data_IF_020355085620
#
_entry.id   IF_020355085620
#
_cell.length_a   1.000
_cell.length_b   1.000
_cell.length_c   1.000
_cell.angle_alpha   90.00
_cell.angle_beta   90.00
_cell.angle_gamma   90.00
#
_symmetry.space_group_name_H-M   'P 1'
#
loop_
_entity.id
_entity.type
_entity.pdbx_description
1 polymer ?
#
# COMPACT_ATOMS: atom_id res chain seq x y z
N UNK A 1 25.95 2.44 -15.83
CA UNK A 1 24.27 2.68 -16.02
C UNK A 1 24.65 1.11 -16.44
N UNK A 2 23.57 0.36 -15.93
CA UNK A 2 22.81 -0.97 -15.59
C UNK A 2 22.66 -1.04 -17.09
N UNK A 3 22.63 -1.64 -17.97
CA UNK A 3 21.58 -1.54 -19.08
C UNK A 3 20.48 -1.81 -19.49
N UNK A 4 20.44 -3.30 -18.54
CA UNK A 4 19.15 -4.20 -18.69
C UNK A 4 18.48 -3.28 -17.58
N UNK A 5 18.36 -2.30 -16.55
CA UNK A 5 17.74 -2.23 -15.64
C UNK A 5 16.16 -2.06 -15.54
N UNK A 6 15.66 -0.98 -17.41
CA UNK A 6 14.63 -0.60 -17.17
C UNK A 6 14.08 -1.61 -18.09
N UNK A 7 14.66 -2.78 -18.63
CA UNK A 7 13.97 -3.96 -19.10
C UNK A 7 12.85 -4.69 -18.09
N UNK A 8 14.22 -5.41 -17.07
CA UNK A 8 14.09 -5.91 -16.24
C UNK A 8 12.62 -5.20 -14.73
N UNK A 9 12.77 -3.68 -14.89
CA UNK A 9 11.53 -2.94 -14.24
C UNK A 9 10.42 -3.16 -14.96
N UNK A 10 10.61 -2.14 -15.89
CA UNK A 10 9.20 -2.68 -17.04
C UNK A 10 8.59 -3.94 -17.22
N UNK A 11 9.14 -5.04 -17.14
CA UNK A 11 8.27 -6.44 -16.85
C UNK A 11 8.17 -7.03 -15.89
N UNK A 12 9.22 -6.23 -14.83
CA UNK A 12 8.72 -6.66 -13.11
C UNK A 12 6.82 -6.04 -12.90
N UNK A 13 6.87 -4.61 -13.09
CA UNK A 13 5.89 -3.97 -13.22
C UNK A 13 4.22 -4.16 -14.45
N UNK A 14 5.07 -4.86 -15.49
CA UNK A 14 3.75 -5.05 -16.00
C UNK A 14 3.01 -6.65 -14.60
N UNK A 15 4.16 -7.79 -14.97
CA UNK A 15 3.72 -8.65 -13.85
C UNK A 15 3.02 -8.41 -12.43
N UNK A 16 3.47 -7.13 -12.09
CA UNK A 16 2.86 -7.28 -10.61
C UNK A 16 1.47 -6.41 -11.45
N UNK A 17 1.75 -5.45 -11.60
CA UNK A 17 0.33 -5.05 -12.01
C UNK A 17 -1.06 -6.20 -13.15
N UNK A 18 -0.72 -6.96 -13.68
CA UNK A 18 -1.47 -8.28 -14.25
C UNK A 18 -2.05 -8.97 -12.90
N UNK A 19 -1.03 -9.02 -11.73
CA UNK A 19 -1.45 -9.61 -10.40
C UNK A 19 -2.31 -8.81 -9.69
N UNK A 20 -1.97 -7.77 -9.40
CA UNK A 20 -2.93 -6.75 -8.74
C UNK A 20 -4.32 -6.67 -9.27
N UNK A 21 -4.72 -6.94 -10.75
CA UNK A 21 -5.68 -6.78 -10.71
C UNK A 21 -6.54 -8.61 -11.21
N UNK A 22 -6.07 -9.53 -10.78
CA UNK A 22 -6.47 -10.91 -10.32
C UNK A 22 -7.35 -10.66 -8.76
N UNK A 23 -6.21 -9.41 -8.09
CA UNK A 23 -6.39 -9.78 -6.77
C UNK A 23 -7.42 -8.79 -6.19
N UNK A 24 -7.92 -8.05 -7.45
CA UNK A 24 -8.98 -6.28 -6.90
C UNK A 24 -10.18 -7.35 -7.64
N UNK A 25 -9.96 -8.33 -8.40
CA UNK A 25 -11.12 -9.45 -8.75
C UNK A 25 -11.76 -10.38 -7.58
N UNK A 26 -10.43 -10.73 -7.24
CA UNK A 26 -10.91 -11.58 -6.13
C UNK A 26 -12.00 -10.94 -5.01
N UNK A 27 -11.08 -9.56 -4.55
CA UNK A 27 -11.76 -8.84 -3.62
C UNK A 27 -13.20 -8.47 -4.33
N UNK A 28 -13.37 -7.85 -5.16
CA UNK A 28 -14.54 -7.54 -5.94
C UNK A 28 -15.83 -8.74 -5.46
N UNK A 29 -15.40 -9.75 -6.09
CA UNK A 29 -16.01 -11.20 -5.91
C UNK A 29 -16.82 -10.97 -4.43
N UNK A 30 -15.42 -11.27 -3.45
CA UNK A 30 -15.58 -11.04 -2.38
C UNK A 30 -16.68 -9.95 -1.61
N UNK A 31 -16.64 -9.00 -2.27
CA UNK A 31 -17.83 -7.90 -2.03
C UNK A 31 -19.01 -7.97 -2.29
N UNK A 32 -19.11 -9.09 -3.71
CA UNK A 32 -20.58 -9.25 -3.87
C UNK A 32 -20.66 -8.75 -5.30
N UNK A 33 -19.49 -7.87 -6.09
CA UNK A 33 -19.80 -6.84 -7.26
C UNK A 33 -19.17 -7.88 -8.00
N UNK A 34 -18.95 -7.41 -9.13
CA UNK A 34 -18.71 -7.74 -10.47
C UNK A 34 -17.15 -7.80 -10.08
N UNK A 35 -16.57 -8.81 -11.20
CA UNK A 35 -15.04 -10.04 -11.16
C UNK A 35 -14.24 -8.15 -11.69
N UNK A 36 -14.83 -7.51 -12.64
CA UNK A 36 -13.66 -6.38 -12.88
C UNK A 36 -13.89 -4.89 -12.16
N UNK A 37 -14.98 -4.79 -11.42
CA UNK A 37 -15.68 -3.75 -10.63
C UNK A 37 -14.09 -2.70 -9.74
N UNK A 38 -13.20 -3.25 -9.16
CA UNK A 38 -12.07 -2.61 -8.41
C UNK A 38 -11.13 -2.26 -9.71
N UNK A 39 -10.98 -3.79 -10.55
CA UNK A 39 -10.01 -3.15 -11.33
C UNK A 39 -10.33 -2.34 -12.51
N UNK A 40 -11.20 -1.73 -12.87
CA UNK A 40 -11.82 -0.57 -13.67
C UNK A 40 -11.54 0.66 -13.11
N UNK A 41 -11.69 0.36 -11.72
CA UNK A 41 -11.54 1.73 -11.02
C UNK A 41 -9.92 1.91 -10.82
N UNK A 42 -8.78 1.23 -11.29
CA UNK A 42 -7.73 1.52 -11.06
C UNK A 42 -6.89 1.71 -12.89
N UNK A 43 -7.63 1.27 -13.87
CA UNK A 43 -7.33 1.50 -14.70
C UNK A 43 -7.38 2.54 -15.41
N UNK A 44 -5.73 3.25 -15.97
CA UNK A 44 -5.14 4.92 -16.04
C UNK A 44 -4.87 5.32 -14.31
N UNK A 45 -5.27 4.54 -13.47
CA UNK A 45 -4.73 5.28 -12.41
C UNK A 45 -3.67 5.47 -11.87
N UNK A 46 -3.05 6.13 -10.76
CA UNK A 46 -2.01 6.48 -10.05
C UNK A 46 -0.91 5.74 -9.65
N UNK A 47 -1.39 4.25 -10.24
CA UNK A 47 -0.22 3.11 -9.54
C UNK A 47 0.82 3.45 -10.34
N UNK A 48 1.91 3.32 -8.91
CA UNK A 48 3.37 3.54 -9.00
C UNK A 48 4.40 2.35 -8.42
N UNK A 49 5.00 2.21 -8.83
CA UNK A 49 6.42 1.38 -7.95
C UNK A 49 7.42 1.95 -7.82
N UNK A 50 7.68 1.61 -6.48
CA UNK A 50 8.81 2.36 -5.87
C UNK A 50 10.04 1.18 -5.25
N UNK A 51 11.36 1.73 -5.81
CA UNK A 51 12.59 1.31 -5.63
C UNK A 51 13.12 1.99 -4.56
N UNK A 52 12.91 1.48 -3.64
CA UNK A 52 13.43 1.54 -1.79
C UNK A 52 14.94 1.14 -1.66
N UNK A 53 15.90 2.37 -1.35
CA UNK A 53 16.94 1.36 -0.80
C UNK A 53 17.15 2.33 0.56
N UNK A 54 17.61 0.91 1.51
CA UNK A 54 17.86 2.01 2.97
C UNK A 54 19.14 1.49 3.39
N UNK A 55 20.00 2.30 3.47
CA UNK A 55 21.59 2.40 3.63
C UNK A 55 21.99 1.73 5.00
N UNK A 56 22.85 1.12 5.47
CA UNK A 56 23.54 0.66 6.43
C UNK A 56 23.38 1.92 7.63
N UNK A 57 23.31 1.71 8.38
CA UNK A 57 22.97 2.36 9.68
C UNK A 57 24.01 3.38 10.20
N UNK A 58 24.43 4.41 10.25
CA UNK A 58 25.57 5.24 10.35
C UNK A 58 25.99 5.44 12.16
N UNK A 59 27.01 5.74 12.82
CA UNK A 59 26.99 5.88 13.89
C UNK A 59 26.37 7.08 14.55
N UNK A 60 25.91 7.85 13.45
CA UNK A 60 25.41 9.40 14.16
C UNK A 60 23.64 8.99 13.82
N UNK A 61 22.57 7.66 13.73
CA UNK A 61 21.74 7.07 13.54
C UNK A 61 21.46 7.82 14.85
N UNK A 62 20.12 8.89 15.08
CA UNK A 62 19.39 9.41 16.16
C UNK A 62 18.92 7.97 16.60
N UNK A 63 18.79 8.31 18.11
CA UNK A 63 17.68 6.88 19.04
C UNK A 63 16.52 6.96 19.09
N UNK A 64 16.05 5.84 18.84
CA UNK A 64 14.24 5.75 18.28
C UNK A 64 14.17 6.33 16.72
N UNK A 65 15.11 5.96 15.77
CA UNK A 65 15.16 5.93 14.31
C UNK A 65 14.60 5.24 14.08
N UNK A 66 13.93 4.71 12.92
CA UNK A 66 13.53 3.20 12.36
C UNK A 66 13.45 3.71 10.71
N UNK A 67 13.74 2.20 9.57
CA UNK A 67 13.63 2.75 8.63
C UNK A 67 12.45 3.15 7.78
N UNK A 68 11.46 2.82 8.56
CA UNK A 68 9.95 3.50 7.63
C UNK A 68 8.92 3.55 9.54
N UNK A 69 8.65 4.78 9.72
CA UNK A 69 7.82 4.63 11.05
C UNK A 69 6.74 3.92 10.60
N UNK A 70 5.60 3.60 11.69
CA UNK A 70 4.02 2.66 11.58
C UNK A 70 3.23 3.77 10.57
N UNK A 71 2.31 3.69 9.56
CA UNK A 71 1.90 3.83 8.65
C UNK A 71 0.84 3.20 8.06
N UNK A 72 0.03 3.66 7.20
CA UNK A 72 -0.76 2.81 6.54
C UNK A 72 -0.71 3.37 5.12
N UNK A 73 -1.13 2.06 4.12
CA UNK A 73 -0.70 2.80 2.62
C UNK A 73 -1.94 3.41 2.00
N UNK A 74 -1.81 4.82 1.34
CA UNK A 74 -3.00 5.37 0.94
C UNK A 74 -4.37 4.73 0.66
N UNK A 75 -3.53 4.11 -0.78
CA UNK A 75 -4.13 3.25 -1.48
C UNK A 75 -5.27 2.26 -1.67
N UNK A 76 -5.39 1.40 -2.81
CA UNK A 76 -6.32 0.56 -2.52
C UNK A 76 -5.62 -0.85 -2.13
N UNK A 77 -4.49 -1.28 -2.90
CA UNK A 77 -4.00 -2.71 -2.40
C UNK A 77 -1.95 -2.16 -2.77
N UNK A 78 -1.45 -2.86 -1.75
CA UNK A 78 0.18 -2.56 -2.06
C UNK A 78 0.60 -4.03 -2.54
N UNK A 79 1.51 -3.93 -3.67
CA UNK A 79 2.18 -5.01 -3.60
C UNK A 79 3.66 -5.43 -3.53
N UNK A 80 4.12 -5.99 -2.47
CA UNK A 80 5.71 -5.99 -2.35
C UNK A 80 6.08 -7.39 -2.47
N UNK A 81 7.01 -7.16 -3.53
CA UNK A 81 7.98 -8.40 -3.97
C UNK A 81 9.00 -8.43 -2.82
N UNK A 82 9.80 -9.48 -2.32
CA UNK A 82 9.97 -9.90 -1.18
C UNK A 82 11.40 -8.81 -0.86
N UNK A 83 11.48 -8.49 0.11
CA UNK A 83 12.75 -7.65 0.62
C UNK A 83 14.21 -7.89 0.47
N UNK A 84 15.08 -7.42 0.38
CA UNK A 84 16.28 -8.16 0.38
C UNK A 84 16.89 -8.56 2.16
N UNK A 85 16.15 -8.03 2.75
CA UNK A 85 16.31 -7.97 4.35
C UNK A 85 15.23 -7.98 5.25
N UNK A 86 15.35 -8.38 6.07
CA UNK A 86 13.99 -8.62 7.38
C UNK A 86 13.86 -7.05 7.54
N UNK A 87 12.92 -6.83 8.72
CA UNK A 87 12.46 -5.62 9.22
C UNK A 87 11.02 -5.31 9.21
N UNK A 88 10.65 -5.75 8.10
CA UNK A 88 8.80 -5.53 7.78
C UNK A 88 7.91 -6.25 8.88
N UNK A 89 7.08 -5.55 9.75
CA UNK A 89 6.60 -5.87 10.91
C UNK A 89 4.88 -5.09 10.17
N UNK A 90 4.04 -5.48 10.79
CA UNK A 90 2.60 -5.61 10.57
C UNK A 90 1.53 -5.40 12.20
N UNK A 91 0.90 -4.76 12.12
CA UNK A 91 0.17 -4.56 13.64
C UNK A 91 -1.03 -5.40 13.43
N UNK A 92 -1.31 -6.20 14.68
CA UNK A 92 -2.55 -7.28 14.76
C UNK A 92 -3.69 -6.54 15.26
N UNK A 93 -4.49 -7.07 15.48
CA UNK A 93 -5.84 -6.49 16.03
C UNK A 93 -5.96 -5.97 17.44
N UNK A 94 -4.83 -7.02 18.56
CA UNK A 94 -4.79 -6.31 19.56
C UNK A 94 -3.48 -5.07 19.89
N UNK A 95 -3.31 -4.80 18.42
CA UNK A 95 -1.84 -4.15 18.76
C UNK A 95 -0.10 -4.25 18.87
N UNK A 96 -0.21 -5.84 19.21
CA UNK A 96 0.74 -5.96 18.77
C UNK A 96 1.62 -6.50 17.53
N UNK A 97 2.98 -6.11 17.23
CA UNK A 97 3.41 -6.28 16.12
C UNK A 97 4.18 -7.54 15.33
N UNK A 98 3.64 -7.77 14.15
CA UNK A 98 3.71 -9.71 13.68
C UNK A 98 5.25 -8.84 12.84
N UNK A 99 6.36 -10.31 13.11
CA UNK A 99 7.01 -10.05 11.94
C UNK A 99 6.87 -10.24 10.74
N UNK A 100 6.83 -10.19 9.44
CA UNK A 100 6.35 -10.68 8.05
C UNK A 100 8.21 -11.37 7.67
N UNK A 101 8.20 -12.27 7.45
CA UNK A 101 9.52 -13.30 7.35
C UNK A 101 9.15 -13.25 5.52
N UNK A 102 10.42 -12.51 5.07
CA UNK A 102 10.64 -12.50 3.54
C UNK A 102 10.95 -14.22 3.10
N UNK A 103 10.50 -14.10 2.49
CA UNK A 103 10.78 -15.22 1.08
C UNK A 103 10.37 -14.89 -0.16
N UNK A 104 11.57 -15.26 -0.75
CA UNK A 104 11.62 -15.09 -2.80
C UNK A 104 10.35 -15.81 -2.96
N UNK A 105 9.51 -16.74 -2.68
CA UNK A 105 8.56 -17.54 -3.46
C UNK A 105 7.03 -16.49 -2.87
N UNK A 106 7.11 -15.65 -2.21
CA UNK A 106 5.74 -15.00 -1.81
C UNK A 106 6.11 -13.65 -2.45
N UNK A 107 4.66 -13.15 -2.49
CA UNK A 107 4.49 -11.27 -3.13
C UNK A 107 3.67 -11.00 -1.82
N UNK A 108 4.09 -10.10 -0.89
CA UNK A 108 3.18 -9.55 0.48
C UNK A 108 2.09 -8.49 -0.20
N UNK A 109 0.37 -8.90 0.27
CA UNK A 109 0.23 -7.65 0.03
C UNK A 109 -0.94 -7.46 1.04
N UNK A 110 -1.05 -6.67 1.22
CA UNK A 110 -2.04 -5.63 2.08
C UNK A 110 -2.93 -4.63 1.40
N UNK A 111 -3.58 -4.25 2.02
CA UNK A 111 -4.79 -3.51 1.44
C UNK A 111 -4.47 -1.71 2.35
N UNK A 112 -4.97 -0.92 1.65
CA UNK A 112 -4.60 1.09 1.92
C UNK A 112 -6.25 1.40 2.39
N UNK A 113 -5.98 2.47 2.41
CA UNK A 113 -6.37 3.03 3.44
C UNK A 113 -8.10 3.78 2.26
N UNK A 114 -7.38 3.73 0.74
CA UNK A 114 -8.79 4.43 -0.19
C UNK A 114 -9.99 2.95 -0.40
N UNK A 115 -9.33 1.92 -0.44
CA UNK A 115 -9.94 0.62 -0.13
C UNK A 115 -10.77 0.39 0.95
N UNK A 116 -10.38 0.66 2.36
CA UNK A 116 -10.92 0.97 3.68
C UNK A 116 -11.94 2.08 3.41
N UNK A 117 -11.58 3.05 2.68
CA UNK A 117 -12.74 4.22 2.91
C UNK A 117 -14.13 3.33 1.76
N UNK A 118 -14.10 3.14 0.70
CA UNK A 118 -14.93 2.50 -0.12
C UNK A 118 -15.49 1.56 0.32
N UNK A 119 -14.91 0.66 1.16
CA UNK A 119 -15.83 -0.62 2.15
C UNK A 119 -16.17 -0.25 3.13
N UNK A 120 -16.42 0.35 3.71
CA UNK A 120 -16.97 1.14 5.06
C UNK A 120 -16.10 0.66 5.91
N UNK A 121 -14.60 -0.13 6.00
CA UNK A 121 -13.72 -0.85 6.58
C UNK A 121 -13.90 -2.10 6.72
N UNK A 122 -14.42 -2.92 5.59
CA UNK A 122 -14.38 -4.16 5.58
C UNK A 122 -13.56 -4.69 5.30
N UNK A 123 -12.73 -4.19 4.10
CA UNK A 123 -11.14 -4.18 4.16
C UNK A 123 -10.48 -3.08 4.91
N UNK A 124 -9.74 -3.18 5.82
CA UNK A 124 -9.41 -2.55 6.79
C UNK A 124 -7.63 -2.48 6.40
N UNK A 125 -7.59 -1.17 6.23
CA UNK A 125 -6.02 -0.67 6.36
C UNK A 125 -4.87 -1.34 7.01
N UNK A 126 -3.73 -1.92 6.52
CA UNK A 126 -2.80 -2.71 7.28
C UNK A 126 -1.82 -1.85 7.91
N UNK A 127 -1.92 -1.53 9.26
CA UNK A 127 -0.50 -0.75 9.74
C UNK A 127 0.88 -1.67 10.13
N UNK A 128 2.15 -0.93 9.11
CA UNK A 128 2.83 -1.72 9.20
C UNK A 128 4.19 -0.60 9.42
N UNK A 129 5.62 -1.15 9.34
CA UNK A 129 6.57 -0.25 9.58
C UNK A 129 7.67 -1.18 9.33
N UNK A 130 9.00 -0.78 9.15
CA UNK A 130 10.17 -1.15 8.57
C UNK A 130 11.25 -0.71 9.66
N UNK A 131 11.54 -1.87 10.56
CA UNK A 131 12.59 -1.62 11.84
C UNK A 131 13.90 -2.20 11.39
N UNK A 132 14.71 -1.17 12.22
CA UNK A 132 16.12 -1.24 12.21
C UNK A 132 16.38 -2.61 12.12
N UNK A 133 17.71 -3.30 11.35
CA UNK A 133 18.03 -4.80 11.22
C UNK A 133 19.01 -4.82 12.67
N UNK A 134 19.09 -5.71 13.42
CA UNK A 134 20.27 -6.51 14.13
C UNK A 134 21.54 -6.03 14.50
N UNK A 135 22.36 -5.79 12.62
CA UNK A 135 23.16 -5.48 12.04
C UNK A 135 23.39 -4.17 11.53
N UNK A 136 24.02 -3.13 12.32
CA UNK A 136 23.75 -1.62 11.43
C UNK A 136 24.65 -1.89 10.49
N UNK A 137 25.68 -3.06 9.25
CA UNK A 137 25.96 -2.62 8.42
C UNK A 137 24.84 -3.30 7.35
N UNK A 138 23.56 -3.70 7.66
CA UNK A 138 23.04 -4.72 6.45
C UNK A 138 21.85 -3.42 5.99
N UNK A 139 22.01 -3.49 4.95
CA UNK A 139 21.71 -2.58 3.84
C UNK A 139 20.21 -3.49 3.16
N UNK A 140 19.12 -2.39 2.65
CA UNK A 140 18.11 -3.69 2.67
C UNK A 140 16.98 -2.71 1.40
N UNK A 141 16.57 -3.48 0.46
CA UNK A 141 16.03 -2.53 -0.50
C UNK A 141 14.37 -3.62 -0.86
N UNK A 142 13.72 -2.66 -1.18
CA UNK A 142 12.01 -3.46 -1.59
C UNK A 142 11.52 -2.36 -2.79
N UNK A 143 11.03 -3.14 -3.28
CA UNK A 143 10.07 -2.84 -4.65
C UNK A 143 8.26 -3.04 -4.11
N UNK A 144 7.50 -2.24 -3.36
CA UNK A 144 6.44 -1.88 -3.04
C UNK A 144 5.88 -1.37 -4.91
N UNK A 145 4.50 -1.59 -5.02
CA UNK A 145 3.99 -1.40 -6.07
C UNK A 145 2.25 -0.99 -5.30
N UNK A 146 1.84 0.56 -5.50
CA UNK A 146 1.14 0.95 -4.54
C UNK A 146 0.03 0.86 -5.96
N UNK A 147 -1.40 0.62 -6.00
CA UNK A 147 -2.29 0.43 -6.93
C UNK A 147 -3.39 1.41 -6.37
N UNK A 148 -3.47 2.43 -7.25
CA UNK A 148 -4.50 3.53 -7.19
C UNK A 148 -4.99 3.25 -8.18
N UNK A 149 -6.62 3.65 -7.29
CA UNK A 149 -7.55 3.75 -8.61
C UNK A 149 -7.16 5.64 -9.15
N UNK A 150 -8.34 5.72 -10.54
CA UNK A 150 -8.29 7.42 -11.03
C UNK A 150 -8.23 8.25 -10.14
N UNK A 151 -8.29 9.72 -10.18
CA UNK A 151 -8.71 10.95 -9.10
C UNK A 151 -9.91 10.92 -8.81
N UNK A 152 -10.75 10.24 -10.25
CA UNK A 152 -12.09 10.79 -10.27
C UNK A 152 -12.86 9.69 -9.75
N UNK A 153 -12.30 8.95 -9.31
CA UNK A 153 -13.25 7.79 -8.86
C UNK A 153 -13.89 8.09 -7.15
N UNK A 154 -14.66 7.87 -6.90
CA UNK A 154 -16.04 8.59 -5.28
C UNK A 154 -15.69 7.19 -4.79
N UNK A 155 -14.90 7.57 -3.75
CA UNK A 155 -14.55 6.82 -2.26
C UNK A 155 -15.71 6.75 -1.00
N UNK A 156 -17.13 7.37 -1.92
CA UNK A 156 -17.81 7.45 -0.66
C UNK A 156 -18.33 6.10 -0.37
N UNK A 157 -18.32 5.77 1.14
CA UNK A 157 -18.57 4.27 1.60
C UNK A 157 -19.68 3.61 0.80
N UNK A 158 -19.93 2.79 -0.17
CA UNK A 158 -21.22 2.71 -0.75
C UNK A 158 -22.35 1.86 0.16
N UNK A 159 -23.27 1.91 0.35
CA UNK A 159 -24.75 1.42 0.69
C UNK A 159 -24.49 0.39 1.45
N UNK A 160 -24.73 -0.52 0.81
CA UNK A 160 -24.07 -2.07 1.22
C UNK A 160 -23.38 -2.36 2.00
N UNK A 161 -22.13 -1.91 1.68
CA UNK A 161 -21.32 -2.21 2.64
C UNK A 161 -21.36 -1.06 4.11
N UNK A 162 -21.89 -0.45 4.09
CA UNK A 162 -21.81 0.77 5.05
C UNK A 162 -23.57 -0.23 6.13
N UNK A 163 -24.29 -0.53 5.04
CA UNK A 163 -25.28 -2.00 6.05
C UNK A 163 -24.53 -2.82 6.73
N UNK A 164 -23.53 -3.47 5.83
CA UNK A 164 -22.96 -4.59 6.28
C UNK A 164 -22.25 -4.49 7.64
N UNK A 165 -21.52 -3.17 7.69
CA UNK A 165 -20.72 -2.88 8.53
C UNK A 165 -20.98 -2.06 10.15
N UNK A 166 -22.76 -2.26 9.95
CA UNK A 166 -23.47 -1.59 11.50
C UNK A 166 -24.24 -0.97 10.83
N UNK A 167 -24.31 -0.15 9.71
CA UNK A 167 -25.35 0.89 9.01
C UNK A 167 -24.79 2.04 9.43
N UNK A 168 -23.91 2.49 10.25
CA UNK A 168 -23.47 3.89 9.90
C UNK A 168 -21.91 4.27 8.97
N UNK A 169 -22.31 5.09 8.36
CA UNK A 169 -21.21 5.50 6.94
C UNK A 169 -19.99 5.68 8.21
N UNK A 170 -18.72 5.17 8.23
CA UNK A 170 -17.72 5.54 9.34
C UNK A 170 -16.37 6.48 8.41
N UNK A 171 -16.57 6.17 7.15
CA UNK A 171 -15.52 7.38 6.16
C UNK A 171 -16.45 8.39 5.39
N UNK A 172 -15.39 9.40 5.15
CA UNK A 172 -15.93 10.84 3.97
C UNK A 172 -16.24 10.53 3.10
N UNK A 173 -17.12 11.27 2.23
CA UNK A 173 -17.05 11.04 1.05
C UNK A 173 -16.48 12.03 0.81
N UNK A 174 -15.24 11.66 -0.73
CA UNK A 174 -14.32 12.26 -1.16
C UNK A 174 -14.29 11.11 -2.60
N UNK A 175 -13.40 12.08 -3.13
CA UNK A 175 -12.55 11.74 -4.65
C UNK A 175 -11.26 11.00 -4.37
N UNK A 176 -10.84 9.92 -4.61
CA UNK A 176 -9.52 9.26 -4.62
C UNK A 176 -8.64 11.03 -4.89
N UNK A 177 -8.74 11.10 -5.77
CA UNK A 177 -7.62 12.46 -6.00
C UNK A 177 -7.70 13.49 -4.84
N UNK A 178 -8.81 13.75 -4.26
CA UNK A 178 -8.61 14.46 -3.25
C UNK A 178 -8.31 13.94 -1.70
N UNK A 179 -8.71 13.13 -1.75
CA UNK A 179 -8.03 11.78 -0.33
C UNK A 179 -6.33 11.99 -0.88
N UNK A 180 -6.05 11.89 -2.08
CA UNK A 180 -4.33 11.75 -1.98
C UNK A 180 -3.78 13.08 -1.34
N UNK A 181 -4.34 13.81 -2.56
CA UNK A 181 -3.86 15.12 -2.26
C UNK A 181 -4.00 15.56 -0.69
N UNK A 182 -4.97 15.44 0.49
CA UNK A 182 -5.39 15.49 1.63
C UNK A 182 -4.02 14.81 2.28
N UNK A 183 -3.98 13.52 2.13
CA UNK A 183 -3.14 12.57 2.66
C UNK A 183 -1.19 13.08 2.38
N UNK A 184 -1.18 13.22 1.12
CA UNK A 184 0.39 14.31 0.72
C UNK A 184 0.56 15.64 1.85
N UNK A 185 -0.53 16.01 1.93
CA UNK A 185 -0.41 17.80 2.28
C UNK A 185 0.09 16.71 4.52
N UNK A 186 -0.77 16.25 4.78
CA UNK A 186 -0.70 15.93 5.78
C UNK A 186 0.68 15.03 6.43
N UNK A 187 1.16 14.74 5.03
CA UNK A 187 3.15 13.79 5.54
C UNK A 187 3.56 14.88 4.85
N UNK A 188 3.54 16.18 4.53
CA UNK A 188 4.27 17.52 3.90
C UNK A 188 4.94 17.34 2.34
N UNK A 189 4.06 16.25 2.01
CA UNK A 189 4.59 16.11 0.50
C UNK A 189 3.88 16.96 -0.52
N UNK A 190 3.18 17.76 0.12
CA UNK A 190 2.27 18.75 -0.67
C UNK A 190 1.73 19.71 -0.23
N UNK A 191 1.35 20.74 -0.70
CA UNK A 191 0.90 22.08 -0.10
C UNK A 191 -0.81 21.74 -0.02
N UNK A 192 -1.46 23.09 0.83
CA UNK A 192 -2.93 23.45 0.57
C UNK A 192 -3.05 23.62 -0.46
N UNK A 193 -2.11 24.76 -1.60
CA UNK A 193 -2.56 25.40 -1.88
C UNK A 193 -2.12 24.56 -3.69
N UNK A 194 -1.73 23.71 -3.83
CA UNK A 194 -1.57 23.02 -5.06
C UNK A 194 -2.71 22.34 -5.85
#
# INVERSE_FOLDING_TARGET
MVPEFKTVIDELYHQMESLSLKLLSACSSYLGKNEQWLGEMTEQGNTIMRIIHYPPLGEDTPEGAVRSAAHEDINFITLLVTATADGLEVMDHDGSWIKVEGDARYIIVDSGDMLQNLTNGLFKSTTHRVVNPSSKSERRFSMPMFVHPRNQIDLTPRPEFVSMTGGESKYQSITAGDYLHQRLVEIGLATSDD
#
